data_IF_895238061159
#
_entry.id   IF_895238061159
#
_cell.length_a   1.000
_cell.length_b   1.000
_cell.length_c   1.000
_cell.angle_alpha   90.00
_cell.angle_beta   90.00
_cell.angle_gamma   90.00
#
_symmetry.space_group_name_H-M   'P 1'
#
loop_
_entity.id
_entity.type
_entity.pdbx_description
1 polymer ?
#
# COMPACT_ATOMS: atom_id res chain seq x y z
N UNK A 1 -14.93 -6.16 9.44
CA UNK A 1 -13.55 -6.80 8.19
C UNK A 1 -12.52 -5.97 8.77
N UNK A 2 -10.82 -5.74 8.99
CA UNK A 2 -9.79 -5.40 9.63
C UNK A 2 -9.61 -4.15 8.77
N UNK A 3 -9.70 -2.93 8.92
CA UNK A 3 -8.95 -2.11 8.19
C UNK A 3 -7.36 -1.58 8.48
N UNK A 4 -6.53 -1.49 7.42
CA UNK A 4 -5.10 -1.21 7.62
C UNK A 4 -4.64 -0.80 6.19
N UNK A 5 -3.57 -0.02 6.40
CA UNK A 5 -2.51 0.31 5.66
C UNK A 5 -1.39 -0.89 4.74
N UNK A 6 -1.28 -0.74 3.68
CA UNK A 6 -0.29 -1.44 3.24
C UNK A 6 0.74 -0.71 2.43
N UNK A 7 2.05 -1.36 2.64
CA UNK A 7 3.43 -0.96 2.19
C UNK A 7 3.52 -2.22 1.24
N UNK A 8 4.15 -1.44 -0.33
CA UNK A 8 4.10 -2.25 -1.31
C UNK A 8 5.76 -1.65 -1.83
N UNK A 9 6.70 -2.37 -1.17
CA UNK A 9 8.05 -2.63 -1.83
C UNK A 9 8.03 -3.24 -2.82
N UNK A 10 8.56 -2.64 -4.09
CA UNK A 10 8.58 -2.79 -5.25
C UNK A 10 10.36 -2.88 -5.64
N UNK A 11 11.09 -4.06 -5.54
CA UNK A 11 12.47 -4.29 -6.32
C UNK A 11 12.92 -4.96 -7.27
N UNK A 12 11.47 -5.55 -8.07
CA UNK A 12 11.13 -6.16 -9.31
C UNK A 12 10.37 -6.40 -10.00
N UNK A 13 10.64 -6.54 -11.20
CA UNK A 13 9.13 -6.11 -12.13
C UNK A 13 8.33 -6.96 -11.91
N UNK A 14 6.68 -6.20 -11.93
CA UNK A 14 5.62 -6.87 -11.23
C UNK A 14 4.42 -6.32 -12.77
N UNK A 15 4.52 -8.17 -13.11
CA UNK A 15 3.69 -7.66 -14.25
C UNK A 15 1.91 -7.62 -13.96
N UNK A 16 1.36 -6.22 -15.11
CA UNK A 16 0.17 -6.04 -14.91
C UNK A 16 -0.95 -6.88 -14.72
N UNK A 17 -1.00 -7.53 -14.61
CA UNK A 17 -1.90 -8.72 -14.47
C UNK A 17 -2.01 -8.88 -13.18
N UNK A 18 -1.07 -9.18 -12.57
CA UNK A 18 -0.37 -9.61 -11.44
C UNK A 18 -0.79 -8.35 -10.20
N UNK A 19 -0.27 -7.16 -10.64
CA UNK A 19 -0.57 -6.08 -9.95
C UNK A 19 -1.83 -5.68 -9.58
N UNK A 20 -2.78 -6.08 -10.20
CA UNK A 20 -4.11 -5.83 -10.89
C UNK A 20 -4.93 -6.83 -9.81
N UNK A 21 -4.32 -7.98 -9.59
CA UNK A 21 -4.93 -8.84 -8.60
C UNK A 21 -4.76 -8.68 -7.34
N UNK A 22 -3.38 -8.21 -7.19
CA UNK A 22 -3.45 -7.56 -5.72
C UNK A 22 -3.76 -6.66 -5.33
N UNK A 23 -3.58 -5.65 -6.60
CA UNK A 23 -5.00 -4.02 -6.18
C UNK A 23 -6.14 -4.26 -5.19
N UNK A 24 -6.77 -5.56 -6.19
CA UNK A 24 -8.36 -5.95 -5.85
C UNK A 24 -8.19 -6.26 -4.91
N UNK A 25 -7.32 -7.32 -4.15
CA UNK A 25 -7.27 -8.28 -3.41
C UNK A 25 -6.72 -7.26 -1.78
N UNK A 26 -6.43 -6.17 -2.29
CA UNK A 26 -6.13 -5.28 -1.13
C UNK A 26 -7.34 -4.27 -0.78
N UNK A 27 -8.15 -4.00 -1.96
CA UNK A 27 -9.71 -3.29 -1.81
C UNK A 27 -10.64 -4.26 -1.27
N UNK A 28 -10.41 -5.28 -1.16
CA UNK A 28 -11.86 -6.77 -1.00
C UNK A 28 -11.17 -6.53 0.76
N UNK A 29 -10.49 -6.74 0.50
CA UNK A 29 -10.01 -7.27 2.45
C UNK A 29 -9.42 -6.13 3.22
N UNK A 30 -9.86 -4.65 2.42
CA UNK A 30 -10.23 -3.35 3.36
C UNK A 30 -9.26 -2.59 3.51
N UNK A 31 -7.67 -2.64 2.79
CA UNK A 31 -6.91 -1.51 2.53
C UNK A 31 -7.40 -0.48 3.00
N UNK A 32 -7.29 0.79 3.41
CA UNK A 32 -7.81 1.86 3.65
C UNK A 32 -6.40 3.15 3.17
N UNK A 33 -5.12 2.62 2.93
CA UNK A 33 -4.24 3.37 2.90
C UNK A 33 -2.86 2.37 2.37
N UNK A 34 -2.59 2.67 0.97
CA UNK A 34 -1.70 1.93 -0.13
C UNK A 34 -0.09 3.14 0.17
N UNK A 35 0.62 2.30 -0.02
CA UNK A 35 2.14 3.37 -0.05
C UNK A 35 2.88 2.39 -1.08
N UNK A 36 3.40 2.75 -2.32
CA UNK A 36 3.86 2.32 -2.74
C UNK A 36 5.36 2.70 -3.24
N UNK A 37 6.32 1.99 -3.21
CA UNK A 37 7.71 2.22 -3.42
C UNK A 37 8.85 1.58 -3.92
N UNK A 38 9.64 2.19 -4.72
CA UNK A 38 10.17 1.57 -5.94
C UNK A 38 10.13 1.61 -7.51
N UNK A 39 10.60 0.41 -8.11
CA UNK A 39 10.59 0.14 -9.21
C UNK A 39 8.94 0.13 -9.94
N UNK A 40 8.47 1.43 -10.77
CA UNK A 40 6.87 1.84 -11.50
C UNK A 40 6.25 1.65 -9.98
N UNK A 41 6.66 1.87 -8.96
CA UNK A 41 5.46 2.73 -7.90
C UNK A 41 4.19 3.26 -7.87
N UNK A 42 4.26 4.30 -9.04
CA UNK A 42 3.30 5.14 -9.73
C UNK A 42 2.63 4.24 -10.32
N UNK A 43 2.54 2.91 -10.62
CA UNK A 43 1.61 2.41 -11.65
C UNK A 43 0.59 1.22 -10.33
N UNK A 44 0.84 1.45 -8.89
CA UNK A 44 0.62 1.03 -7.91
C UNK A 44 -0.67 1.36 -7.31
N UNK A 45 -0.48 3.34 -7.14
CA UNK A 45 -1.43 3.70 -7.00
C UNK A 45 -2.41 3.77 -8.19
N UNK A 46 -2.23 4.26 -9.58
CA UNK A 46 -3.41 3.83 -10.40
C UNK A 46 -3.64 2.18 -10.62
N UNK A 47 -3.17 1.28 -10.31
CA UNK A 47 -4.14 -0.04 -9.98
C UNK A 47 -4.78 -0.25 -9.13
N UNK A 48 -4.69 0.88 -7.74
CA UNK A 48 -5.65 0.69 -6.64
C UNK A 48 -6.55 1.21 -6.79
N UNK A 49 -6.42 2.47 -7.41
CA UNK A 49 -7.77 3.59 -7.76
C UNK A 49 -8.36 3.01 -8.37
N UNK A 50 -8.21 2.05 -9.76
CA UNK A 50 -9.17 1.27 -10.25
C UNK A 50 -9.88 0.19 -9.70
N UNK A 51 -9.10 -0.51 -8.90
CA UNK A 51 -9.76 -1.46 -8.18
C UNK A 51 -10.71 -1.17 -6.78
N UNK A 52 -10.38 -0.22 -6.47
CA UNK A 52 -11.65 0.81 -5.48
C UNK A 52 -12.36 1.20 -6.52
N UNK A 53 -12.38 1.87 -7.20
CA UNK A 53 -13.74 2.81 -8.27
C UNK A 53 -14.35 1.26 -8.35
N UNK A 54 -13.90 0.00 -9.47
CA UNK A 54 -14.45 -1.06 -10.03
C UNK A 54 -15.74 -2.03 -8.74
N UNK A 55 -14.69 -2.02 -7.46
CA UNK A 55 -15.67 -2.65 -6.26
C UNK A 55 -16.60 -1.96 -6.00
N UNK A 56 -17.10 -0.39 -6.07
CA UNK A 56 -17.59 0.42 -6.35
C UNK A 56 -18.67 0.71 -7.09
N UNK A 57 -18.28 -0.56 -8.52
CA UNK A 57 -19.02 -0.04 -9.78
C UNK A 57 -19.41 1.61 -10.10
N UNK A 58 -18.03 2.35 -10.47
CA UNK A 58 -18.11 3.95 -10.07
C UNK A 58 -18.90 4.76 -9.52
N UNK A 59 -19.38 3.87 -8.67
CA UNK A 59 -20.45 4.62 -7.93
C UNK A 59 -20.11 5.61 -6.77
N UNK A 60 -21.03 6.24 -6.11
CA UNK A 60 -20.26 6.98 -4.66
C UNK A 60 -20.62 5.68 -3.22
N UNK A 61 -19.48 6.51 -2.59
CA UNK A 61 -18.66 5.31 -1.81
C UNK A 61 -18.19 6.47 -0.28
N UNK A 62 -18.54 6.04 0.98
CA UNK A 62 -18.03 6.51 2.06
C UNK A 62 -16.76 6.75 1.93
N UNK A 63 -16.44 8.16 2.68
CA UNK A 63 -14.83 8.96 2.97
C UNK A 63 -14.66 7.72 3.96
N UNK A 64 -14.70 6.93 4.92
CA UNK A 64 -14.29 5.69 5.71
C UNK A 64 -14.01 3.76 4.85
N UNK A 65 -14.80 4.15 3.85
CA UNK A 65 -13.98 3.75 2.39
C UNK A 65 -13.29 3.56 1.13
N UNK A 66 -12.98 4.85 1.57
CA UNK A 66 -11.94 5.55 0.34
C UNK A 66 -10.36 5.12 0.88
N UNK A 67 -9.86 4.50 -0.12
CA UNK A 67 -8.48 3.89 -0.24
C UNK A 67 -7.35 5.05 -0.72
N UNK A 68 -6.66 5.89 0.17
CA UNK A 68 -5.84 6.71 0.15
C UNK A 68 -4.61 5.92 -1.24
N UNK A 69 -4.11 6.54 -1.59
CA UNK A 69 -2.91 5.77 -2.14
C UNK A 69 -1.33 6.95 -2.60
N UNK A 70 -0.67 6.90 -2.05
CA UNK A 70 0.32 7.38 -2.31
C UNK A 70 1.57 6.43 -2.93
N UNK A 71 2.67 7.01 -3.56
CA UNK A 71 4.32 6.70 -4.41
C UNK A 71 5.16 7.48 -3.33
N UNK A 72 6.39 6.71 -3.73
CA UNK A 72 7.68 7.06 -3.07
C UNK A 72 8.78 6.80 -4.14
N UNK A 73 9.26 7.43 -5.26
CA UNK A 73 10.37 7.19 -6.22
C UNK A 73 11.85 7.88 -5.78
N UNK A 74 11.41 8.45 -4.80
CA UNK A 74 12.58 9.40 -4.83
C UNK A 74 12.99 8.75 -3.56
N UNK A 75 12.59 8.40 -2.43
CA UNK A 75 12.64 7.95 -1.22
C UNK A 75 13.61 6.94 -0.98
N UNK A 76 14.46 6.78 0.52
CA UNK A 76 14.97 5.52 0.79
C UNK A 76 14.15 4.76 1.38
N UNK A 77 14.18 3.16 1.11
CA UNK A 77 13.46 2.06 2.05
C UNK A 77 13.27 2.29 3.54
N UNK A 78 14.26 3.13 4.18
CA UNK A 78 14.26 3.49 5.71
C UNK A 78 13.26 4.83 5.91
N UNK A 79 13.56 6.09 4.88
CA UNK A 79 12.26 6.87 4.76
C UNK A 79 10.98 6.70 4.45
N UNK A 80 10.63 5.64 3.67
CA UNK A 80 9.47 5.12 3.27
C UNK A 80 8.85 4.29 4.62
N UNK A 81 9.76 3.75 5.49
CA UNK A 81 9.63 2.60 6.41
C UNK A 81 8.59 3.40 7.52
N UNK A 82 9.70 4.35 7.76
CA UNK A 82 9.48 5.69 8.85
C UNK A 82 8.31 6.40 8.55
N UNK A 83 8.03 6.74 7.00
CA UNK A 83 6.71 7.28 6.67
C UNK A 83 5.82 6.62 6.97
N UNK A 84 5.62 5.49 6.26
CA UNK A 84 4.39 4.18 6.77
C UNK A 84 3.88 4.19 7.97
N UNK A 85 5.27 4.00 9.16
CA UNK A 85 4.89 4.25 10.43
C UNK A 85 3.97 5.58 10.91
N UNK A 86 4.56 6.57 10.58
CA UNK A 86 3.44 7.53 11.11
C UNK A 86 2.32 8.44 10.33
N UNK A 87 2.51 7.93 9.29
CA UNK A 87 1.22 8.16 8.64
C UNK A 87 0.20 7.96 8.88
N UNK A 88 -0.55 8.50 9.62
CA UNK A 88 -2.14 7.92 10.38
C UNK A 88 -2.94 8.46 10.24
N UNK A 89 -3.39 10.10 10.04
CA UNK A 89 -3.97 10.94 9.69
C UNK A 89 -4.59 11.35 8.27
N UNK A 90 -4.85 9.82 7.72
CA UNK A 90 -5.28 9.55 6.24
C UNK A 90 -6.79 9.55 6.16
N UNK A 91 -7.90 9.23 7.52
CA UNK A 91 -8.90 8.93 7.58
C UNK A 91 -9.19 8.58 9.06
N UNK A 92 -10.68 9.26 9.19
CA UNK A 92 -11.15 9.39 10.70
C UNK A 92 -11.26 7.73 11.10
N UNK A 93 -10.63 6.70 10.55
CA UNK A 93 -10.32 5.37 11.09
C UNK A 93 -9.04 5.25 11.34
N UNK A 94 -8.83 5.12 12.75
CA UNK A 94 -7.34 4.59 13.13
C UNK A 94 -6.64 3.62 12.43
N UNK A 95 -6.20 3.54 11.56
CA UNK A 95 -4.66 2.33 11.36
C UNK A 95 -3.67 2.13 11.94
N UNK A 96 -3.90 1.11 12.88
CA UNK A 96 -3.21 0.47 13.59
C UNK A 96 -2.19 -0.60 13.06
N UNK A 97 -2.99 -1.09 12.36
CA UNK A 97 -2.48 -2.85 11.83
C UNK A 97 -1.53 -2.10 10.01
N UNK A 98 -0.64 -3.02 9.69
CA UNK A 98 -0.12 -2.80 8.59
C UNK A 98 0.46 -4.13 7.77
N UNK A 99 0.11 -4.40 6.56
CA UNK A 99 1.00 -5.20 5.76
C UNK A 99 1.54 -4.81 4.62
N UNK A 100 2.66 -5.45 5.13
CA UNK A 100 4.16 -5.00 3.77
C UNK A 100 3.78 -6.70 2.70
N UNK A 101 4.04 -6.01 1.23
CA UNK A 101 3.77 -6.65 0.82
C UNK A 101 5.39 -6.27 -0.14
N UNK A 102 6.04 -7.48 -0.02
CA UNK A 102 7.47 -7.16 -0.30
C UNK A 102 7.78 -7.74 -1.66
N UNK A 103 8.33 -7.22 -3.34
CA UNK A 103 8.16 -7.63 -4.11
C UNK A 103 9.77 -7.91 -4.58
N UNK A 104 10.63 -8.03 -3.66
CA UNK A 104 11.90 -8.80 -4.12
C UNK A 104 12.25 -9.88 -4.18
N UNK A 105 13.83 -9.91 -4.95
CA UNK A 105 13.87 -11.48 -5.34
C UNK A 105 14.56 -11.87 -3.61
N UNK A 106 14.76 -11.55 -3.15
CA UNK A 106 15.34 -12.18 -1.77
C UNK A 106 14.45 -11.58 -0.35
N UNK A 107 14.63 -12.85 0.85
CA UNK A 107 14.02 -12.49 1.75
C UNK A 107 14.51 -11.45 2.40
N UNK A 108 13.66 -10.26 2.86
CA UNK A 108 14.32 -9.15 3.76
C UNK A 108 13.64 -8.95 5.22
N UNK A 109 12.34 -9.39 5.33
CA UNK A 109 11.66 -8.88 6.52
C UNK A 109 11.94 -8.86 7.36
N UNK A 110 13.43 -9.34 8.34
CA UNK A 110 14.10 -9.18 9.26
C UNK A 110 14.82 -7.13 9.31
N UNK A 111 14.96 -7.39 8.00
CA UNK A 111 15.24 -6.14 7.61
C UNK A 111 14.48 -4.82 7.79
N UNK A 112 13.07 -4.98 7.13
CA UNK A 112 12.33 -4.21 7.46
C UNK A 112 11.64 -4.19 8.49
N UNK A 113 11.64 -5.29 9.48
CA UNK A 113 10.89 -4.86 10.54
C UNK A 113 12.03 -4.60 11.41
N UNK A 114 13.14 -4.39 11.50
CA UNK A 114 14.01 -3.54 12.11
C UNK A 114 13.92 -2.08 11.83
N UNK A 115 13.95 -1.31 10.83
CA UNK A 115 13.67 -0.54 10.37
C UNK A 115 12.10 0.13 10.93
N UNK A 116 11.19 -0.57 10.83
CA UNK A 116 9.88 -0.40 11.43
C UNK A 116 9.83 -0.02 13.17
N UNK A 117 11.07 -1.07 13.60
CA UNK A 117 10.65 -0.39 15.18
C UNK A 117 11.36 0.03 15.35
N UNK A 118 12.80 0.76 14.60
CA UNK A 118 13.76 1.78 14.84
C UNK A 118 13.17 2.98 14.36
N UNK A 119 11.94 3.29 13.87
CA UNK A 119 11.32 4.61 13.39
C UNK A 119 10.19 5.37 14.59
#
# INVERSE_FOLDING_TARGET
>A
MIKFKCLILIEREVGNDYRNEVSKALVEAGCLYSLAWGIDCSEWDDSVDWAFLEAHDFGDYSEDEFVMTTWHDDETLEEVVEFAKHCTDCSDVKLEDILVLDFAHHERSELIERLYLAA
#
